data_IF_332287866353
#
_entry.id   IF_332287866353
#
_cell.length_a   1.000
_cell.length_b   1.000
_cell.length_c   1.000
_cell.angle_alpha   90.00
_cell.angle_beta   90.00
_cell.angle_gamma   90.00
#
_symmetry.space_group_name_H-M   'P 1'
#
loop_
_entity.id
_entity.type
_entity.pdbx_description
1 polymer ?
#
# COMPACT_ATOMS: atom_id res chain seq x y z
N UNK A 1 34.49 -32.79 -44.99
CA UNK A 1 33.02 -32.75 -43.60
C UNK A 1 33.48 -31.59 -42.65
N UNK A 2 32.87 -30.51 -43.05
CA UNK A 2 32.68 -29.26 -41.89
C UNK A 2 31.13 -29.02 -41.35
N UNK A 3 31.10 -29.63 -40.57
CA UNK A 3 29.67 -29.42 -39.91
C UNK A 3 29.57 -29.59 -38.19
N UNK A 4 30.09 -28.83 -37.55
CA UNK A 4 30.26 -29.21 -36.17
C UNK A 4 30.07 -27.91 -35.56
N UNK A 5 30.81 -26.52 -36.42
CA UNK A 5 30.73 -25.29 -35.53
C UNK A 5 29.39 -24.87 -35.24
N UNK A 6 28.58 -24.24 -36.26
CA UNK A 6 27.60 -23.48 -36.29
C UNK A 6 26.62 -24.05 -35.03
N UNK A 7 26.33 -25.50 -34.40
CA UNK A 7 25.51 -26.20 -33.72
C UNK A 7 26.10 -25.73 -32.19
N UNK A 8 26.71 -25.97 -32.23
CA UNK A 8 27.84 -24.95 -30.96
C UNK A 8 27.44 -23.57 -30.61
N UNK A 9 27.34 -22.69 -31.51
CA UNK A 9 27.39 -21.20 -31.75
C UNK A 9 25.79 -21.00 -31.04
N UNK A 10 24.97 -21.85 -31.69
CA UNK A 10 23.33 -21.50 -31.08
C UNK A 10 23.26 -22.17 -29.43
N UNK A 11 23.93 -23.11 -29.23
CA UNK A 11 23.69 -23.85 -28.19
C UNK A 11 24.04 -22.96 -26.86
N UNK A 12 24.81 -22.25 -27.42
CA UNK A 12 26.00 -21.62 -26.32
C UNK A 12 24.79 -19.27 -25.95
N UNK A 13 24.23 -19.78 -27.97
CA UNK A 13 23.16 -18.28 -27.59
C UNK A 13 22.03 -18.68 -26.60
N UNK A 14 21.33 -19.64 -26.92
CA UNK A 14 19.88 -20.62 -26.01
C UNK A 14 20.23 -20.50 -24.48
N UNK A 15 21.49 -20.81 -23.97
CA UNK A 15 21.93 -20.94 -22.51
C UNK A 15 22.22 -19.51 -21.88
N UNK A 16 22.95 -18.65 -22.89
CA UNK A 16 22.88 -17.20 -22.55
C UNK A 16 21.94 -16.69 -22.38
N UNK A 17 20.59 -16.79 -23.41
CA UNK A 17 19.40 -16.18 -22.79
C UNK A 17 18.70 -16.71 -22.32
N UNK A 18 18.78 -17.92 -21.43
CA UNK A 18 18.25 -18.48 -20.31
C UNK A 18 18.43 -17.36 -18.75
N UNK A 19 19.80 -17.18 -18.74
CA UNK A 19 20.01 -16.59 -17.18
C UNK A 19 19.93 -15.07 -16.92
N UNK A 20 19.59 -14.61 -18.69
CA UNK A 20 18.85 -12.99 -18.94
C UNK A 20 16.93 -13.16 -18.23
N UNK A 21 16.22 -14.13 -18.40
CA UNK A 21 14.99 -14.47 -17.91
C UNK A 21 15.10 -14.43 -16.22
N UNK A 22 15.92 -14.56 -15.18
CA UNK A 22 16.05 -14.87 -14.08
C UNK A 22 16.61 -13.30 -13.17
N UNK A 23 16.89 -12.12 -14.20
CA UNK A 23 17.39 -10.92 -13.89
C UNK A 23 15.76 -10.35 -13.48
N UNK A 24 14.62 -10.87 -12.56
CA UNK A 24 13.55 -10.03 -12.37
C UNK A 24 14.03 -9.66 -10.78
N UNK A 25 14.65 -8.77 -10.54
CA UNK A 25 15.18 -7.95 -9.58
C UNK A 25 13.94 -7.38 -8.68
N UNK A 26 13.21 -8.28 -7.98
CA UNK A 26 12.29 -8.00 -7.25
C UNK A 26 12.90 -7.02 -6.18
N UNK A 27 12.68 -5.76 -6.58
CA UNK A 27 13.09 -4.11 -5.64
C UNK A 27 12.71 -5.00 -3.78
N UNK A 28 13.37 -5.52 -2.78
CA UNK A 28 13.15 -5.65 -1.92
C UNK A 28 12.71 -4.77 -0.77
N UNK A 29 12.49 -3.72 -1.80
CA UNK A 29 12.04 -2.33 -0.68
C UNK A 29 10.97 -2.33 -0.15
N UNK A 30 11.06 -2.18 1.19
CA UNK A 30 10.01 -1.90 1.84
C UNK A 30 9.75 -0.62 2.56
N UNK A 31 7.94 -0.26 2.36
CA UNK A 31 7.88 0.70 2.78
C UNK A 31 7.40 1.17 4.15
N UNK A 32 7.89 1.95 4.88
CA UNK A 32 7.98 1.93 6.53
C UNK A 32 6.76 2.95 6.28
N UNK A 33 5.05 2.71 6.43
CA UNK A 33 4.30 3.35 6.83
C UNK A 33 4.42 4.08 8.51
N UNK A 34 4.12 5.58 8.41
CA UNK A 34 4.20 6.24 10.24
C UNK A 34 3.15 6.89 10.08
N UNK A 35 2.71 7.70 9.18
CA UNK A 35 1.25 8.22 9.81
C UNK A 35 0.30 8.61 7.96
N UNK A 36 -0.98 8.47 8.86
CA UNK A 36 -1.78 8.22 7.60
C UNK A 36 -2.96 9.90 7.22
N UNK A 37 -3.15 10.20 6.54
CA UNK A 37 -3.57 11.03 6.48
C UNK A 37 -5.06 11.16 5.80
N UNK A 38 -6.14 11.04 6.76
CA UNK A 38 -7.94 11.35 5.99
C UNK A 38 -7.83 12.66 5.89
N UNK A 39 -8.12 12.51 4.40
CA UNK A 39 -8.71 13.59 3.66
C UNK A 39 -9.95 14.17 3.60
N UNK A 40 -10.78 12.57 3.10
CA UNK A 40 -11.71 13.16 3.35
C UNK A 40 -13.01 11.69 3.48
N UNK A 41 -14.13 11.97 3.98
CA UNK A 41 -14.92 10.38 3.13
C UNK A 41 -16.61 10.95 3.42
N UNK A 42 -17.27 10.55 2.60
CA UNK A 42 -18.57 10.92 2.39
C UNK A 42 -19.70 10.83 3.65
N UNK A 43 -19.72 10.20 4.42
CA UNK A 43 -20.26 10.07 5.44
C UNK A 43 -20.05 10.88 6.91
N UNK A 44 -19.28 11.86 6.52
CA UNK A 44 -19.03 13.26 7.64
C UNK A 44 -19.87 13.81 8.24
N UNK A 45 -20.51 14.01 7.40
CA UNK A 45 -22.17 14.69 8.10
C UNK A 45 -22.98 13.81 8.61
N UNK A 46 -23.07 12.90 9.11
CA UNK A 46 -24.25 11.69 9.16
C UNK A 46 -24.01 10.79 10.75
N UNK A 47 -22.21 10.83 10.56
CA UNK A 47 -21.96 10.22 11.52
C UNK A 47 -22.16 10.87 12.69
N UNK A 48 -22.63 9.91 13.99
CA UNK A 48 -22.66 10.19 15.19
C UNK A 48 -21.55 10.76 15.55
N UNK A 49 -21.55 11.74 16.84
CA UNK A 49 -20.30 12.28 17.26
C UNK A 49 -19.40 10.90 18.12
N UNK A 50 -18.08 10.52 17.62
CA UNK A 50 -17.51 9.36 17.90
C UNK A 50 -15.83 9.48 17.57
N UNK A 51 -15.27 8.92 18.12
CA UNK A 51 -14.00 8.50 17.37
C UNK A 51 -13.81 7.53 15.88
N UNK A 52 -12.85 8.24 15.60
CA UNK A 52 -12.54 7.55 14.21
C UNK A 52 -10.97 7.11 14.11
N UNK A 53 -10.72 5.80 13.52
CA UNK A 53 -9.46 5.50 13.42
C UNK A 53 -9.24 4.68 12.12
N UNK A 54 -8.17 4.62 11.86
CA UNK A 54 -7.71 3.63 10.24
C UNK A 54 -7.18 2.37 10.90
N UNK A 55 -7.33 1.11 10.35
CA UNK A 55 -6.71 0.10 10.46
C UNK A 55 -5.96 -0.18 8.99
N UNK A 56 -5.04 -1.26 9.30
CA UNK A 56 -3.97 -1.44 7.95
C UNK A 56 -4.39 -3.03 8.26
N UNK A 57 -4.21 -3.76 6.99
CA UNK A 57 -4.84 -5.27 6.72
C UNK A 57 -4.06 -5.44 5.22
N UNK A 58 -3.58 -6.97 5.13
CA UNK A 58 -2.56 -7.75 3.65
C UNK A 58 -4.26 -8.00 3.57
N UNK A 59 -4.79 -8.03 2.41
CA UNK A 59 -5.86 -8.39 1.55
C UNK A 59 -6.56 -9.81 1.89
N UNK A 60 -5.83 -10.71 2.50
CA UNK A 60 -6.02 -11.98 2.41
C UNK A 60 -6.13 -11.86 3.80
N UNK A 61 -5.94 -10.86 5.31
CA UNK A 61 -5.42 -11.05 6.37
C UNK A 61 -6.92 -10.77 7.33
N UNK A 62 -7.80 -10.94 8.04
CA UNK A 62 -8.85 -10.53 8.80
C UNK A 62 -8.06 -10.18 10.57
N UNK A 63 -7.03 -10.09 10.12
CA UNK A 63 -6.31 -9.58 11.48
C UNK A 63 -5.63 -7.94 10.84
N UNK A 64 -5.63 -6.87 11.66
CA UNK A 64 -4.93 -5.48 11.26
C UNK A 64 -3.79 -5.88 11.96
N UNK A 65 -2.47 -5.07 11.02
CA UNK A 65 -1.01 -5.53 11.03
C UNK A 65 -0.72 -3.77 12.01
N UNK A 66 -1.80 -2.78 11.72
CA UNK A 66 -1.52 -1.30 12.51
C UNK A 66 -2.69 -1.45 12.67
N UNK A 67 -2.63 0.29 13.39
CA UNK A 67 -3.88 1.06 13.40
C UNK A 67 -3.28 2.69 13.62
N UNK A 68 -4.42 3.54 13.83
CA UNK A 68 -4.21 4.88 14.00
C UNK A 68 -4.39 5.22 15.65
N UNK A 69 -3.71 6.47 15.60
CA UNK A 69 -4.14 7.25 16.77
C UNK A 69 -5.80 7.64 16.48
N UNK A 70 -6.55 7.64 17.92
CA UNK A 70 -8.09 8.29 17.86
C UNK A 70 -8.21 9.47 17.62
N UNK A 71 -8.80 9.73 16.40
CA UNK A 71 -9.16 11.15 15.86
C UNK A 71 -10.78 11.37 16.24
N UNK A 72 -10.58 12.48 16.80
CA UNK A 72 -12.33 12.96 17.01
C UNK A 72 -13.58 12.98 15.15
N UNK A 73 -14.53 12.48 15.59
CA UNK A 73 -15.14 12.79 14.14
C UNK A 73 -15.92 14.07 13.69
N UNK A 74 -15.70 14.93 14.97
CA UNK A 74 -16.16 16.71 14.95
C UNK A 74 -15.49 17.33 14.64
N UNK A 75 -14.00 17.10 14.56
CA UNK A 75 -13.31 17.87 14.06
C UNK A 75 -12.59 17.95 12.79
N UNK A 76 -11.92 18.82 11.77
CA UNK A 76 -12.56 19.26 10.60
C UNK A 76 -10.97 18.43 9.85
N UNK A 77 -11.31 17.93 8.29
CA UNK A 77 -10.53 17.61 7.67
C UNK A 77 -9.87 18.34 7.26
N UNK A 78 -8.51 18.15 6.32
CA UNK A 78 -7.48 16.85 6.67
C UNK A 78 -6.93 16.17 7.91
N UNK A 79 -6.96 15.41 8.47
CA UNK A 79 -6.09 15.06 9.81
C UNK A 79 -5.23 13.83 9.44
N UNK A 80 -4.34 14.68 10.34
CA UNK A 80 -3.10 13.49 9.94
C UNK A 80 -2.55 12.64 11.50
N UNK A 81 -2.78 11.52 11.02
CA UNK A 81 -3.00 10.77 12.44
C UNK A 81 -1.81 9.55 12.14
N UNK A 82 -1.11 9.00 13.77
CA UNK A 82 0.20 8.55 13.69
C UNK A 82 -0.19 6.53 13.58
N UNK A 83 0.40 5.91 13.15
CA UNK A 83 -0.10 4.40 12.85
C UNK A 83 1.08 4.15 14.02
N UNK A 84 0.78 3.30 14.50
CA UNK A 84 1.00 1.86 15.96
C UNK A 84 0.74 0.60 15.48
N UNK A 85 1.73 -0.24 15.87
CA UNK A 85 2.93 -0.31 14.88
C UNK A 85 3.10 0.50 13.92
N UNK A 86 4.31 0.70 13.32
CA UNK A 86 4.87 1.69 11.84
C UNK A 86 4.86 0.47 10.98
N UNK A 87 3.61 -0.12 10.48
CA UNK A 87 3.94 -1.71 9.65
C UNK A 87 5.04 -1.39 8.64
N UNK A 88 5.74 -2.73 8.39
CA UNK A 88 6.43 -2.52 6.98
C UNK A 88 5.87 -3.17 5.97
N UNK A 89 5.95 -2.85 4.86
CA UNK A 89 4.76 -3.11 3.80
C UNK A 89 5.48 -3.19 2.39
N UNK A 90 5.65 -4.49 1.39
CA UNK A 90 5.83 -4.63 0.80
C UNK A 90 5.14 -4.35 -0.45
N UNK A 91 4.63 -3.11 -0.63
CA UNK A 91 3.81 -2.53 -1.66
C UNK A 91 3.51 -3.25 -2.95
N UNK A 92 4.74 -3.88 -3.80
CA UNK A 92 5.00 -4.19 -5.34
C UNK A 92 4.77 -5.87 -5.22
N UNK A 93 4.90 -6.71 -3.97
CA UNK A 93 4.80 -7.65 -3.58
C UNK A 93 3.92 -8.53 -3.19
N UNK A 94 2.76 -7.56 -2.27
CA UNK A 94 1.84 -7.64 -1.59
C UNK A 94 0.20 -6.77 -1.67
N UNK A 95 -0.96 -7.22 -1.81
CA UNK A 95 -1.83 -6.56 -1.73
C UNK A 95 -2.48 -5.91 -0.15
N UNK A 96 -2.37 -4.63 0.02
CA UNK A 96 -3.15 -3.89 1.28
C UNK A 96 -4.04 -3.03 1.43
N UNK A 97 -5.12 -3.19 2.02
CA UNK A 97 -6.12 -2.13 2.42
C UNK A 97 -5.91 -1.19 3.93
N UNK A 98 -6.80 -0.26 3.80
CA UNK A 98 -6.93 0.91 5.16
C UNK A 98 -8.43 0.66 5.07
N UNK A 99 -9.03 0.44 6.29
CA UNK A 99 -10.09 0.53 6.70
C UNK A 99 -10.71 1.66 7.66
N UNK A 100 -11.45 2.47 6.91
CA UNK A 100 -11.77 3.55 8.27
C UNK A 100 -13.10 2.82 9.12
N UNK A 101 -12.60 3.22 10.75
CA UNK A 101 -13.45 2.28 11.72
C UNK A 101 -14.02 3.72 12.88
N UNK A 102 -14.91 3.38 13.22
CA UNK A 102 -15.65 4.53 14.36
C UNK A 102 -15.83 3.48 15.66
N UNK A 103 -15.50 4.00 16.41
CA UNK A 103 -15.64 3.37 18.14
C UNK A 103 -17.00 3.01 18.42
N UNK A 104 -17.91 3.56 18.16
CA UNK A 104 -19.35 3.20 17.72
C UNK A 104 -19.64 2.72 16.86
N UNK A 105 -19.55 3.33 15.63
CA UNK A 105 -20.32 2.73 14.41
C UNK A 105 -19.78 1.32 13.81
N UNK A 106 -18.25 0.92 14.10
CA UNK A 106 -18.03 -0.26 13.77
C UNK A 106 -16.96 0.25 12.40
N UNK A 107 -17.11 -0.49 11.61
CA UNK A 107 -15.97 -0.65 10.27
C UNK A 107 -17.36 0.32 9.54
N UNK A 108 -16.77 1.79 8.50
CA UNK A 108 -17.15 2.50 8.17
C UNK A 108 -16.86 2.36 6.26
N UNK A 109 -15.92 2.47 6.20
CA UNK A 109 -15.38 2.19 4.79
C UNK A 109 -13.76 1.57 4.26
N UNK A 110 -13.80 1.24 3.37
CA UNK A 110 -12.31 0.58 2.84
C UNK A 110 -11.80 1.36 1.84
N UNK A 111 -10.17 1.85 1.60
CA UNK A 111 -9.80 1.50 0.73
C UNK A 111 -8.34 0.76 0.25
N UNK A 112 -8.05 0.11 -0.85
CA UNK A 112 -7.49 -0.30 -1.76
C UNK A 112 -6.40 -0.15 -2.05
N UNK A 113 -4.79 -0.31 -1.39
CA UNK A 113 -3.68 0.04 -1.63
C UNK A 113 -3.25 -0.71 -2.95
N UNK A 114 -3.25 0.30 -4.21
CA UNK A 114 -3.19 0.19 -5.47
C UNK A 114 -1.43 0.58 -6.13
N UNK A 115 -1.20 -0.02 -6.48
CA UNK A 115 0.70 -0.02 -6.69
C UNK A 115 0.55 0.73 -8.53
N UNK A 116 -0.40 0.51 -8.97
CA UNK A 116 -0.25 1.08 -10.54
C UNK A 116 -1.32 2.21 -10.70
N UNK A 117 -1.96 2.36 -9.50
CA UNK A 117 -2.66 4.09 -9.52
C UNK A 117 -2.11 4.73 -8.45
N UNK A 118 -1.03 4.72 -7.90
CA UNK A 118 -0.31 5.35 -7.00
C UNK A 118 0.36 6.53 -7.75
N UNK A 119 0.05 7.90 -6.83
CA UNK A 119 0.90 8.90 -7.09
C UNK A 119 1.70 9.31 -6.14
N UNK A 120 3.19 9.14 -6.52
CA UNK A 120 4.11 9.76 -5.43
C UNK A 120 4.19 11.10 -5.44
N UNK A 121 3.86 12.28 -4.33
CA UNK A 121 4.11 13.42 -4.22
C UNK A 121 4.54 13.73 -3.49
N UNK A 122 6.05 14.53 -3.34
CA UNK A 122 6.97 14.59 -2.86
C UNK A 122 6.33 16.34 -1.72
N UNK A 123 6.66 15.63 -0.33
CA UNK A 123 7.83 14.50 0.27
C UNK A 123 6.78 13.33 0.29
N UNK A 124 6.97 12.35 -0.29
CA UNK A 124 6.52 10.95 0.10
C UNK A 124 5.20 10.80 0.55
N UNK A 125 4.05 11.61 -0.02
CA UNK A 125 2.57 11.09 0.05
C UNK A 125 1.99 9.91 -0.89
N UNK A 126 1.23 9.34 -0.80
CA UNK A 126 0.64 8.08 -1.39
C UNK A 126 -0.71 8.31 -1.19
N UNK A 127 -1.28 9.27 -2.55
CA UNK A 127 -2.68 9.32 -2.40
C UNK A 127 -3.36 7.95 -2.73
N UNK A 128 -4.79 7.18 -1.49
CA UNK A 128 -5.18 5.71 -2.11
C UNK A 128 -6.84 6.63 -1.49
N UNK A 129 -7.20 6.27 -3.26
CA UNK A 129 -8.67 6.59 -3.10
C UNK A 129 -9.43 5.20 -3.50
N UNK A 130 -11.26 5.16 -2.42
CA UNK A 130 -11.74 4.44 -2.46
C UNK A 130 -12.96 5.42 -3.23
N UNK A 131 -14.19 5.18 -3.38
CA UNK A 131 -15.05 5.70 -3.93
C UNK A 131 -15.73 7.00 -2.91
N UNK A 132 -15.46 6.64 -1.37
CA UNK A 132 -16.13 7.46 -1.04
C UNK A 132 -15.18 7.72 0.21
N UNK A 133 -13.65 7.09 0.51
CA UNK A 133 -13.19 7.41 1.39
C UNK A 133 -11.03 7.72 0.58
N UNK A 134 -10.56 9.20 0.99
CA UNK A 134 -9.73 9.62 0.62
C UNK A 134 -8.99 9.45 1.56
N UNK A 135 -7.34 8.71 1.19
CA UNK A 135 -6.21 8.69 2.08
C UNK A 135 -5.10 8.80 1.60
N UNK A 136 -3.99 9.90 2.32
CA UNK A 136 -2.74 9.55 2.18
C UNK A 136 -1.93 8.97 3.03
N UNK A 137 -1.12 8.32 2.30
CA UNK A 137 -0.44 7.23 3.30
C UNK A 137 1.41 7.53 3.39
N UNK A 138 1.80 8.15 4.20
CA UNK A 138 2.97 8.99 4.61
C UNK A 138 3.87 8.02 5.12
N UNK A 139 5.36 8.10 4.62
CA UNK A 139 6.23 6.86 5.16
C UNK A 139 7.72 7.20 4.70
N UNK A 140 8.32 6.19 4.58
CA UNK A 140 9.92 6.10 3.87
C UNK A 140 10.03 4.87 3.74
N UNK A 141 10.43 4.77 2.72
CA UNK A 141 11.28 3.54 1.92
C UNK A 141 12.44 3.09 2.70
N UNK A 142 12.72 1.79 2.80
CA UNK A 142 13.69 1.27 3.90
C UNK A 142 14.55 0.19 2.10
#
# INVERSE_FOLDING_TARGET
MKTNSTKKIISFFLVSALFFLFSCQNDDRTFQLNTVKLEQFEKEKSLPEQKLFIKVFKEESKISIAETELYPSDLPLPATLKMYPSPEMNLYGTSYHLELWGNITGYIDRCSVHMDDYKIIFPIDMEVKGEHLEISMQGSWK
#
